data_IF_152758283950
#
_entry.id   IF_152758283950
#
_cell.length_a   1.000
_cell.length_b   1.000
_cell.length_c   1.000
_cell.angle_alpha   90.00
_cell.angle_beta   90.00
_cell.angle_gamma   90.00
#
_symmetry.space_group_name_H-M   'P 1'
#
loop_
_entity.id
_entity.type
_entity.pdbx_description
1 polymer ?
#
# COMPACT_ATOMS: atom_id res chain seq x y z
N UNK A 1 -15.02 2.37 -20.11
CA UNK A 1 -13.73 0.89 -19.62
C UNK A 1 -14.32 1.07 -18.20
N UNK A 2 -14.48 -0.37 -17.78
CA UNK A 2 -14.45 -0.70 -16.88
C UNK A 2 -13.20 -0.28 -15.34
N UNK A 3 -13.54 0.00 -14.71
CA UNK A 3 -12.18 0.92 -13.65
C UNK A 3 -12.17 -0.25 -12.37
N UNK A 4 -10.99 -0.82 -11.97
CA UNK A 4 -11.21 -1.43 -10.97
C UNK A 4 -9.42 -0.96 -10.45
N UNK A 5 -9.36 -1.53 -8.83
CA UNK A 5 -8.01 -1.38 -7.81
C UNK A 5 -7.54 -2.73 -8.09
N UNK A 6 -6.40 -2.38 -7.86
CA UNK A 6 -4.94 -3.80 -7.96
C UNK A 6 -4.93 -3.76 -6.52
N UNK A 7 -5.24 -5.49 -5.59
CA UNK A 7 -5.27 -5.41 -4.28
C UNK A 7 -3.21 -5.64 -4.33
N UNK A 8 -2.72 -5.81 -5.41
CA UNK A 8 -1.18 -6.18 -5.14
C UNK A 8 -0.18 -5.24 -4.24
N UNK A 9 -0.90 -3.82 -4.75
CA UNK A 9 -0.46 -2.52 -3.98
C UNK A 9 -0.15 -2.65 -2.84
N UNK A 10 -1.38 -3.10 -1.83
CA UNK A 10 -1.01 -3.84 -0.42
C UNK A 10 0.21 -4.34 -0.19
N UNK A 11 0.61 -5.25 -0.86
CA UNK A 11 1.68 -6.40 -0.91
C UNK A 11 3.01 -5.19 -0.79
N UNK A 12 2.64 -4.50 -2.10
CA UNK A 12 4.03 -4.13 -2.37
C UNK A 12 4.28 -2.42 -1.00
N UNK A 13 3.08 -1.95 -1.07
CA UNK A 13 3.54 -0.81 0.47
C UNK A 13 4.07 -1.69 1.30
N UNK A 14 2.93 -2.56 1.85
CA UNK A 14 3.22 -3.08 3.45
C UNK A 14 4.70 -3.43 3.33
N UNK A 15 5.21 -4.30 2.11
CA UNK A 15 6.88 -4.32 2.37
C UNK A 15 8.04 -3.52 2.04
N UNK A 16 7.54 -2.53 0.95
CA UNK A 16 8.43 -1.41 1.21
C UNK A 16 8.07 -0.94 2.95
N UNK A 17 7.46 -0.62 3.38
CA UNK A 17 6.84 -0.27 4.71
C UNK A 17 7.63 -1.15 5.71
N UNK A 18 7.81 -2.04 5.53
CA UNK A 18 8.81 -3.08 6.26
C UNK A 18 10.26 -3.06 6.32
N UNK A 19 10.52 -2.80 4.75
CA UNK A 19 11.60 -2.46 4.40
C UNK A 19 12.27 -1.06 4.99
N UNK A 20 11.52 0.06 5.09
CA UNK A 20 11.58 1.45 5.82
C UNK A 20 12.04 0.98 7.55
N UNK A 21 10.98 0.42 7.92
CA UNK A 21 11.28 0.01 9.40
C UNK A 21 12.38 -1.26 10.03
N UNK A 22 12.62 -1.73 9.25
CA UNK A 22 13.83 -2.70 9.43
C UNK A 22 15.11 -1.42 9.66
N UNK A 23 15.17 -0.61 8.44
CA UNK A 23 16.32 0.26 8.35
C UNK A 23 16.10 1.71 9.67
N UNK A 24 14.96 0.97 10.47
CA UNK A 24 14.59 2.13 11.56
C UNK A 24 15.39 1.46 12.77
N UNK A 25 15.32 0.31 13.23
CA UNK A 25 15.79 -0.27 14.30
C UNK A 25 17.24 -0.14 14.35
N UNK A 26 17.87 -0.41 13.20
CA UNK A 26 19.72 -0.34 12.51
C UNK A 26 20.31 1.16 13.02
N UNK A 27 19.18 2.10 13.34
CA UNK A 27 20.14 3.60 13.82
C UNK A 27 19.66 4.05 15.35
N UNK A 28 20.87 4.79 15.75
CA UNK A 28 20.95 5.36 16.98
C UNK A 28 21.60 6.62 17.10
N UNK A 29 21.52 7.53 16.53
CA UNK A 29 21.68 9.40 16.12
C UNK A 29 19.93 10.35 16.05
N UNK A 30 20.15 11.20 16.06
CA UNK A 30 19.00 11.82 16.12
C UNK A 30 18.74 12.16 14.38
N UNK A 31 18.41 11.01 14.12
CA UNK A 31 18.04 10.78 12.47
C UNK A 31 16.44 10.04 12.72
N UNK A 32 16.11 10.10 14.06
CA UNK A 32 14.79 9.61 14.06
C UNK A 32 13.30 10.55 13.79
N UNK A 33 13.74 12.11 13.20
CA UNK A 33 13.08 12.67 12.38
C UNK A 33 12.54 12.31 11.00
N UNK A 34 13.33 12.30 10.33
CA UNK A 34 13.73 11.87 9.29
C UNK A 34 13.15 10.51 9.17
N UNK A 35 13.75 9.52 10.29
CA UNK A 35 12.89 8.13 9.90
C UNK A 35 11.20 8.09 10.37
N UNK A 36 11.21 8.98 10.76
CA UNK A 36 9.02 8.73 11.32
C UNK A 36 8.71 9.51 9.66
N UNK A 37 9.31 10.57 9.31
CA UNK A 37 9.00 11.02 7.54
C UNK A 37 8.99 9.77 6.75
N UNK A 38 9.70 8.78 7.18
CA UNK A 38 9.82 7.73 5.94
C UNK A 38 8.51 6.88 6.01
N UNK A 39 8.38 6.02 7.08
CA UNK A 39 7.35 6.05 6.91
C UNK A 39 5.65 6.43 7.14
N UNK A 40 5.45 7.89 7.35
CA UNK A 40 4.34 8.78 6.87
C UNK A 40 4.30 8.88 5.15
N UNK A 41 5.70 8.99 4.93
CA UNK A 41 6.12 8.85 2.96
C UNK A 41 5.59 7.40 2.47
N UNK A 42 5.63 6.55 3.24
CA UNK A 42 5.07 5.51 2.53
C UNK A 42 3.96 5.20 3.26
N UNK A 43 3.22 5.97 3.93
CA UNK A 43 1.54 6.15 4.40
C UNK A 43 0.80 7.43 3.05
N UNK A 44 1.72 7.58 2.36
CA UNK A 44 1.11 8.76 1.36
C UNK A 44 1.20 8.05 -0.18
N UNK A 45 1.89 6.96 -0.07
CA UNK A 45 2.12 6.26 -0.95
C UNK A 45 0.40 5.02 -1.25
N UNK A 46 0.03 4.85 0.02
CA UNK A 46 -1.12 3.55 0.15
C UNK A 46 -2.33 4.42 -0.55
N UNK A 47 -2.14 5.58 -0.59
CA UNK A 47 -3.52 6.51 -1.24
C UNK A 47 -3.59 5.77 -2.84
N UNK A 48 -2.60 5.29 -3.51
CA UNK A 48 -2.48 4.74 -4.67
C UNK A 48 -3.25 3.58 -4.95
N UNK A 49 -3.88 3.09 -3.75
CA UNK A 49 -4.52 1.80 -4.12
C UNK A 49 -6.01 2.64 -4.16
N UNK A 50 -6.34 3.65 -4.18
CA UNK A 50 -7.42 4.49 -4.20
C UNK A 50 -7.58 4.80 -5.51
N UNK A 51 -6.55 4.83 -6.61
CA UNK A 51 -6.91 5.44 -7.67
C UNK A 51 -7.29 4.12 -8.51
N UNK A 52 -8.26 4.62 -9.06
CA UNK A 52 -9.24 3.16 -10.06
C UNK A 52 -8.24 3.21 -11.15
N UNK A 53 -7.80 2.33 -11.89
CA UNK A 53 -7.14 1.70 -13.30
C UNK A 53 -7.71 0.96 -14.18
N UNK A 54 -7.76 1.50 -15.15
CA UNK A 54 -8.24 -0.29 -16.69
C UNK A 54 -8.37 -1.72 -16.02
N UNK A 55 -9.26 -2.10 -15.63
CA UNK A 55 -9.47 -3.05 -15.49
C UNK A 55 -8.63 -4.20 -16.37
N UNK A 56 -8.47 -3.95 -17.67
CA UNK A 56 -7.92 -4.46 -18.65
C UNK A 56 -6.25 -4.97 -18.22
N UNK A 57 -6.03 -3.61 -17.80
CA UNK A 57 -4.24 -3.79 -17.03
C UNK A 57 -3.94 -4.94 -16.17
N UNK A 58 -5.09 -4.98 -15.29
CA UNK A 58 -5.28 -6.07 -13.85
C UNK A 58 -5.87 -7.67 -14.12
N UNK A 59 -4.98 -8.67 -13.50
CA UNK A 59 -5.41 -9.71 -13.96
C UNK A 59 -6.86 -10.14 -12.77
N UNK A 60 -7.50 -10.77 -13.61
CA UNK A 60 -9.16 -10.95 -12.89
C UNK A 60 -8.78 -11.08 -10.84
N UNK A 61 -7.95 -11.81 -10.84
CA UNK A 61 -7.90 -12.75 -9.57
C UNK A 61 -7.25 -11.57 -8.23
N UNK A 62 -7.45 -10.18 -9.18
CA UNK A 62 -6.47 -9.14 -8.34
C UNK A 62 -7.42 -7.63 -8.20
N UNK A 63 -8.19 -7.99 -8.77
CA UNK A 63 -9.34 -6.58 -8.90
C UNK A 63 -10.53 -6.46 -7.77
N UNK A 64 -10.19 -5.78 -7.48
CA UNK A 64 -11.52 -5.07 -6.57
C UNK A 64 -12.66 -4.48 -7.40
N UNK A 65 -13.48 -4.22 -7.30
CA UNK A 65 -14.75 -3.44 -7.92
C UNK A 65 -15.17 -2.29 -7.20
N UNK A 66 -15.03 -2.29 -5.88
CA UNK A 66 -15.43 -1.44 -4.80
C UNK A 66 -14.50 -1.11 -3.81
N UNK A 67 -14.49 0.09 -4.29
CA UNK A 67 -13.95 0.66 -2.60
C UNK A 67 -14.28 -0.26 -1.20
N UNK A 68 -15.16 -0.26 -1.11
CA UNK A 68 -15.22 -1.49 -0.33
C UNK A 68 -14.77 -2.81 0.23
N UNK A 69 -14.17 -3.48 -1.12
CA UNK A 69 -13.64 -4.20 -1.02
C UNK A 69 -12.25 -4.12 -0.70
N UNK A 70 -11.67 -2.69 -0.80
CA UNK A 70 -10.45 -2.15 -0.16
C UNK A 70 -10.38 -2.28 1.11
N UNK A 71 -11.06 -2.05 1.60
CA UNK A 71 -11.75 -2.10 3.37
C UNK A 71 -11.53 -3.65 3.93
N UNK A 72 -12.41 -4.30 2.65
CA UNK A 72 -12.32 -5.97 3.30
C UNK A 72 -10.93 -6.91 2.86
N UNK A 73 -10.41 -6.04 1.77
CA UNK A 73 -9.18 -6.74 2.43
C UNK A 73 -8.29 -6.40 3.22
N UNK A 74 -8.20 -5.23 3.52
CA UNK A 74 -7.12 -4.69 4.91
C UNK A 74 -7.80 -5.97 5.80
N UNK A 75 -8.86 -5.92 6.46
CA UNK A 75 -9.38 -6.23 7.02
C UNK A 75 -9.43 -7.88 7.43
N UNK A 76 -8.72 -8.35 5.62
CA UNK A 76 -9.22 -9.69 5.97
C UNK A 76 -10.50 -10.77 5.84
N UNK A 77 -11.04 -9.57 5.49
CA UNK A 77 -13.10 -10.32 5.25
C UNK A 77 -12.98 -10.58 3.93
N UNK A 78 -12.27 -11.10 2.92
CA UNK A 78 -11.81 -11.41 1.76
C UNK A 78 -13.48 -12.80 1.35
#
# INVERSE_FOLDING_TARGET
MPKAYDRRYFAFFAFLFFLAFLGFLGTTHYRHLAWLASPACFASLFFLIFVPRSADRIPARFRLHDQRDIYRAVTGRI
#
